data_IF_671684760088
#
_entry.id   IF_671684760088
#
_cell.length_a   1.000
_cell.length_b   1.000
_cell.length_c   1.000
_cell.angle_alpha   90.00
_cell.angle_beta   90.00
_cell.angle_gamma   90.00
#
_symmetry.space_group_name_H-M   'P 1'
#
loop_
_entity.id
_entity.type
_entity.pdbx_description
1 polymer ?
#
# COMPACT_ATOMS: atom_id res chain seq x y z
N UNK A 1 -40.56 58.15 8.73
CA UNK A 1 -38.78 58.30 8.85
C UNK A 1 -38.07 57.33 9.38
N UNK A 2 -38.50 56.86 10.21
CA UNK A 2 -37.86 55.66 11.29
C UNK A 2 -37.73 54.25 10.34
N UNK A 3 -38.53 53.82 9.73
CA UNK A 3 -38.63 52.56 9.05
C UNK A 3 -37.40 52.42 8.11
N UNK A 4 -37.21 53.94 7.17
CA UNK A 4 -35.82 53.50 6.56
C UNK A 4 -34.59 53.53 6.99
N UNK A 5 -34.49 54.07 7.90
CA UNK A 5 -33.15 53.85 9.06
C UNK A 5 -32.56 52.41 9.36
N UNK A 6 -33.75 51.73 9.61
CA UNK A 6 -33.61 50.41 10.12
C UNK A 6 -33.51 49.38 8.83
N UNK A 7 -33.69 49.55 7.56
CA UNK A 7 -33.77 49.02 6.73
C UNK A 7 -31.86 49.08 6.54
N UNK A 8 -31.52 50.25 6.41
CA UNK A 8 -30.10 50.53 5.43
C UNK A 8 -28.83 49.99 6.72
N UNK A 9 -28.91 50.22 8.22
CA UNK A 9 -28.44 49.32 9.35
C UNK A 9 -28.05 47.99 9.26
N UNK A 10 -29.48 47.32 9.07
CA UNK A 10 -29.76 46.07 8.71
C UNK A 10 -29.08 45.18 7.31
N UNK A 11 -28.74 46.37 6.28
CA UNK A 11 -28.24 45.95 5.02
C UNK A 11 -26.61 45.90 5.32
N UNK A 12 -25.92 46.75 6.33
CA UNK A 12 -24.54 47.08 6.40
C UNK A 12 -24.10 46.50 6.84
N UNK A 13 -24.88 45.76 7.97
CA UNK A 13 -24.47 44.91 8.93
C UNK A 13 -24.40 43.20 7.56
N UNK A 14 -25.11 43.00 7.32
CA UNK A 14 -25.31 41.88 6.20
C UNK A 14 -24.38 41.80 5.05
N UNK A 15 -23.67 43.50 4.85
CA UNK A 15 -22.67 43.45 3.57
C UNK A 15 -21.31 42.97 4.76
N UNK A 16 -21.33 43.23 6.22
CA UNK A 16 -20.28 43.64 7.00
C UNK A 16 -19.77 41.89 7.31
N UNK A 17 -21.14 41.56 8.09
CA UNK A 17 -20.38 39.76 7.96
C UNK A 17 -20.21 39.32 6.80
N UNK A 18 -21.01 39.30 5.72
CA UNK A 18 -20.67 38.80 4.49
C UNK A 18 -19.25 38.98 3.89
N UNK A 19 -19.00 40.36 3.63
CA UNK A 19 -17.33 40.67 3.24
C UNK A 19 -16.57 39.91 4.41
N UNK A 20 -16.60 39.77 5.72
CA UNK A 20 -15.98 39.34 6.83
C UNK A 20 -15.77 37.81 6.99
N UNK A 21 -17.59 37.20 6.51
CA UNK A 21 -17.00 35.92 6.21
C UNK A 21 -15.94 35.52 4.57
N UNK A 22 -16.05 36.11 3.99
CA UNK A 22 -15.18 36.46 2.55
C UNK A 22 -14.01 36.37 3.09
N UNK A 23 -13.61 37.33 3.95
CA UNK A 23 -12.39 37.42 4.44
C UNK A 23 -11.60 36.41 5.23
N UNK A 24 -12.28 36.03 5.96
CA UNK A 24 -12.06 34.89 7.09
C UNK A 24 -11.86 33.35 5.88
N UNK A 25 -12.51 33.21 4.85
CA UNK A 25 -12.53 31.93 3.97
C UNK A 25 -11.78 32.21 3.41
N UNK A 26 -11.09 33.88 2.45
CA UNK A 26 -10.07 34.34 1.54
C UNK A 26 -8.53 33.79 2.95
N UNK A 27 -8.61 34.25 3.87
CA UNK A 27 -7.67 33.52 5.20
C UNK A 27 -7.47 31.96 5.62
N UNK A 28 -8.55 31.69 5.29
CA UNK A 28 -8.42 30.11 5.64
C UNK A 28 -7.78 29.84 4.52
N UNK A 29 -8.58 30.02 3.62
CA UNK A 29 -7.53 29.24 1.63
C UNK A 29 -6.14 29.86 1.48
N UNK A 30 -5.71 30.73 2.37
CA UNK A 30 -4.05 31.12 2.29
C UNK A 30 -3.64 30.59 3.38
N UNK A 31 -4.12 29.97 4.07
CA UNK A 31 -3.46 29.16 5.24
C UNK A 31 -3.80 27.34 5.22
N UNK A 32 -4.09 26.80 4.32
CA UNK A 32 -4.35 25.74 3.67
C UNK A 32 -3.74 25.12 2.48
N UNK A 33 -3.11 24.05 2.80
CA UNK A 33 -2.14 23.11 1.99
C UNK A 33 -3.52 22.54 0.68
N UNK A 34 -3.46 22.62 -0.25
CA UNK A 34 -4.21 22.59 -1.35
C UNK A 34 -3.97 20.87 -1.54
N UNK A 35 -5.25 20.20 -1.60
CA UNK A 35 -5.16 19.15 -1.96
C UNK A 35 -4.82 18.38 -3.34
N UNK A 36 -4.16 17.31 -3.84
CA UNK A 36 -3.29 17.07 -4.21
C UNK A 36 -3.45 15.55 -4.26
N UNK A 37 -3.70 15.29 -5.99
CA UNK A 37 -3.50 13.76 -6.45
C UNK A 37 -2.31 13.38 -6.93
N UNK A 38 -1.53 13.07 -5.89
CA UNK A 38 0.23 12.61 -6.45
C UNK A 38 0.32 10.75 -6.27
N UNK A 39 -0.53 10.21 -7.01
CA UNK A 39 -0.46 8.95 -6.76
C UNK A 39 1.03 8.24 -7.01
N UNK A 40 1.89 8.59 -7.57
CA UNK A 40 3.40 8.30 -7.08
C UNK A 40 4.81 8.55 -6.53
N UNK A 41 3.59 8.68 -5.33
CA UNK A 41 4.34 9.27 -4.05
C UNK A 41 5.12 8.26 -3.46
N UNK A 42 4.35 6.66 -3.53
CA UNK A 42 5.30 5.91 -3.39
C UNK A 42 7.00 5.48 -4.03
N UNK A 43 6.94 5.71 -5.47
CA UNK A 43 7.55 6.30 -6.77
C UNK A 43 9.02 7.02 -5.94
N UNK A 44 8.66 8.08 -5.45
CA UNK A 44 9.00 9.21 -5.17
C UNK A 44 9.81 9.20 -3.75
N UNK A 45 8.94 8.51 -3.15
CA UNK A 45 10.26 7.60 -1.60
C UNK A 45 11.01 7.05 -1.88
N UNK A 46 10.94 5.87 -3.17
CA UNK A 46 11.94 4.65 -3.32
C UNK A 46 12.98 5.78 -3.96
N UNK A 47 12.35 6.72 -5.13
CA UNK A 47 13.51 7.14 -5.60
C UNK A 47 14.56 8.52 -4.70
N UNK A 48 13.51 8.74 -3.68
CA UNK A 48 14.56 9.86 -2.53
C UNK A 48 14.65 10.67 -2.77
N UNK A 49 14.89 11.91 -3.94
CA UNK A 49 14.86 13.13 -4.38
C UNK A 49 14.12 14.01 -4.80
N UNK A 50 14.39 15.52 -4.73
CA UNK A 50 13.48 16.40 -4.43
C UNK A 50 12.81 16.92 -5.61
N UNK A 51 13.35 16.35 -7.14
CA UNK A 51 13.31 16.76 -8.46
C UNK A 51 12.25 15.29 -8.68
N UNK A 52 11.67 14.79 -8.24
CA UNK A 52 11.79 13.38 -8.85
C UNK A 52 10.75 13.39 -9.91
N UNK A 53 10.26 12.87 -11.12
CA UNK A 53 9.78 13.01 -12.07
C UNK A 53 8.90 11.44 -12.59
N UNK A 54 7.81 11.12 -12.27
CA UNK A 54 7.45 9.66 -12.58
C UNK A 54 7.23 9.86 -14.04
N UNK A 55 7.01 8.73 -15.03
CA UNK A 55 7.46 8.18 -15.87
C UNK A 55 5.97 8.64 -16.62
N UNK A 56 5.89 8.62 -18.02
CA UNK A 56 5.10 9.83 -18.74
C UNK A 56 3.40 9.39 -18.04
N UNK A 57 3.04 7.80 -18.25
CA UNK A 57 1.96 7.42 -18.07
C UNK A 57 1.53 7.59 -16.88
N UNK A 58 2.60 7.73 -15.89
CA UNK A 58 1.79 8.69 -14.22
C UNK A 58 1.62 9.54 -14.15
N UNK A 59 2.38 10.21 -14.83
CA UNK A 59 2.18 12.02 -14.67
C UNK A 59 0.87 12.03 -15.37
N UNK A 60 0.42 11.44 -16.44
CA UNK A 60 -0.78 11.49 -17.21
C UNK A 60 -1.84 10.49 -16.42
N UNK A 61 -2.25 10.02 -15.78
CA UNK A 61 -2.64 9.51 -14.52
C UNK A 61 -2.65 10.74 -13.72
N UNK A 62 -2.02 11.10 -13.20
CA UNK A 62 -1.99 12.53 -11.94
C UNK A 62 -2.79 13.34 -12.39
N UNK A 63 -2.54 13.82 -14.05
CA UNK A 63 -3.09 15.08 -14.53
C UNK A 63 -4.72 14.52 -14.91
N UNK A 64 -5.13 13.41 -15.20
CA UNK A 64 -6.73 13.12 -15.54
C UNK A 64 -7.27 12.47 -14.32
N UNK A 65 -6.73 12.45 -13.29
CA UNK A 65 -7.57 11.85 -11.91
C UNK A 65 -7.12 13.16 -10.63
N UNK A 66 -6.87 14.06 -11.36
CA UNK A 66 -6.41 15.22 -10.70
C UNK A 66 -7.66 15.57 -9.42
N UNK A 67 -8.98 15.19 -10.28
CA UNK A 67 -9.94 15.75 -9.93
C UNK A 67 -10.27 15.17 -8.49
N UNK A 68 -10.10 14.01 -8.55
CA UNK A 68 -10.13 12.81 -7.37
C UNK A 68 -10.01 13.86 -6.17
N UNK A 69 -8.98 14.63 -5.90
CA UNK A 69 -8.55 15.79 -4.65
C UNK A 69 -9.76 16.51 -3.99
N UNK A 70 -10.77 16.48 -5.01
CA UNK A 70 -11.89 16.99 -4.62
C UNK A 70 -12.79 16.34 -3.61
N UNK A 71 -12.45 14.83 -3.29
CA UNK A 71 -13.45 13.93 -2.61
C UNK A 71 -12.80 14.31 -1.17
N UNK A 72 -11.29 14.95 -0.68
CA UNK A 72 -11.16 14.93 0.50
C UNK A 72 -10.27 16.44 0.65
N UNK A 73 -11.05 17.28 -0.17
CA UNK A 73 -10.65 18.93 -0.32
C UNK A 73 -11.75 19.38 0.80
N UNK A 74 -11.31 20.43 1.70
CA UNK A 74 -11.98 20.74 2.80
C UNK A 74 -12.04 20.11 3.86
N UNK A 75 -11.99 18.74 4.02
CA UNK A 75 -11.81 17.61 4.94
C UNK A 75 -10.55 17.86 6.03
N UNK A 76 -10.53 17.12 6.94
CA UNK A 76 -9.51 16.43 7.79
C UNK A 76 -8.41 16.28 7.28
N UNK A 77 -8.85 15.54 5.70
CA UNK A 77 -7.25 14.97 5.21
C UNK A 77 -6.95 15.98 3.90
N UNK A 78 -7.44 17.28 3.72
CA UNK A 78 -7.16 18.40 3.33
C UNK A 78 -5.24 18.15 3.07
N UNK A 79 -4.58 18.31 1.83
CA UNK A 79 -3.57 17.79 1.42
C UNK A 79 -2.64 17.07 0.31
N UNK A 80 -1.76 16.75 0.41
CA UNK A 80 -1.44 15.76 -1.01
C UNK A 80 -1.81 14.47 -0.38
N UNK A 81 -1.97 13.50 -1.42
CA UNK A 81 -2.16 12.27 -1.74
C UNK A 81 -1.38 11.24 -0.45
N UNK A 82 0.24 11.95 -0.66
CA UNK A 82 1.18 11.28 0.02
C UNK A 82 2.24 12.35 0.15
N UNK A 83 3.51 12.54 1.06
CA UNK A 83 4.49 13.56 1.29
C UNK A 83 5.46 12.72 1.05
N UNK A 84 6.18 13.43 0.06
CA UNK A 84 8.12 12.70 0.07
C UNK A 84 8.72 14.44 -0.09
N UNK A 85 9.54 14.31 -0.06
CA UNK A 85 10.32 15.40 -0.62
C UNK A 85 10.52 15.91 -2.12
N UNK A 86 9.71 14.93 -2.96
CA UNK A 86 9.22 15.70 -4.12
C UNK A 86 8.11 16.68 -4.27
N UNK A 87 6.89 15.90 -3.37
CA UNK A 87 5.52 16.59 -3.16
C UNK A 87 6.00 17.87 -2.18
N UNK A 88 6.97 18.17 -1.22
CA UNK A 88 7.47 19.36 -0.51
C UNK A 88 7.67 19.98 -1.71
N UNK A 89 8.82 19.69 -2.58
CA UNK A 89 9.22 20.73 -3.61
C UNK A 89 8.04 21.11 -4.50
N UNK A 90 7.36 20.54 -4.55
CA UNK A 90 6.30 21.04 -5.91
C UNK A 90 5.44 22.01 -5.11
N UNK A 91 4.80 21.39 -3.35
CA UNK A 91 4.53 22.59 -3.05
C UNK A 91 5.08 24.20 -2.57
N UNK A 92 6.58 23.71 -2.83
CA UNK A 92 6.92 25.04 -2.64
C UNK A 92 7.28 25.78 -4.20
N UNK A 93 7.11 25.26 -4.89
CA UNK A 93 6.78 25.90 -6.70
C UNK A 93 5.54 26.32 -6.76
N UNK A 94 4.57 25.71 -6.00
CA UNK A 94 3.18 26.43 -5.36
C UNK A 94 2.94 27.62 -5.14
N UNK A 95 4.15 27.80 -4.50
CA UNK A 95 4.43 29.32 -3.55
C UNK A 95 3.12 28.76 -2.11
N UNK A 96 3.49 27.71 -1.69
CA UNK A 96 3.04 27.45 -0.16
C UNK A 96 4.18 27.75 0.80
N UNK A 97 3.82 28.47 1.75
CA UNK A 97 4.39 28.77 2.87
C UNK A 97 5.05 28.14 3.55
N UNK A 98 6.62 28.06 3.47
CA UNK A 98 7.21 27.15 4.41
C UNK A 98 7.06 26.32 5.72
N UNK A 99 6.35 27.41 6.46
CA UNK A 99 6.17 26.78 7.65
C UNK A 99 5.17 25.43 7.68
N UNK A 100 4.09 25.53 6.43
CA UNK A 100 2.95 25.07 5.87
C UNK A 100 3.55 23.42 5.88
N UNK A 101 5.06 23.43 5.55
CA UNK A 101 5.60 22.15 5.10
C UNK A 101 6.23 21.64 6.06
N UNK A 102 6.39 20.23 5.90
CA UNK A 102 6.73 18.97 7.08
C UNK A 102 8.05 19.02 6.51
N UNK A 103 9.15 18.90 7.76
CA UNK A 103 10.89 19.00 7.89
C UNK A 103 11.12 18.01 7.18
N UNK A 104 12.02 18.07 6.41
CA UNK A 104 12.74 16.90 5.89
C UNK A 104 13.01 15.88 6.65
N UNK A 105 13.08 15.81 8.08
CA UNK A 105 14.07 14.90 9.11
C UNK A 105 12.43 14.08 9.23
N UNK A 106 11.10 14.68 9.23
CA UNK A 106 10.02 14.13 9.17
C UNK A 106 9.35 13.02 8.15
N UNK A 107 10.54 13.74 6.88
CA UNK A 107 9.80 13.34 5.23
C UNK A 107 10.85 11.74 5.15
N UNK A 108 12.30 12.24 6.44
CA UNK A 108 12.81 10.46 5.86
C UNK A 108 11.97 9.64 6.64
N UNK A 109 11.64 10.23 8.06
CA UNK A 109 10.72 8.78 8.12
C UNK A 109 9.38 8.34 8.26
N UNK A 110 8.73 9.23 7.72
CA UNK A 110 7.72 8.72 6.79
C UNK A 110 8.66 7.84 5.38
N UNK A 111 9.33 8.03 5.01
CA UNK A 111 10.06 7.38 4.02
C UNK A 111 10.40 5.58 4.68
N UNK A 112 10.67 5.74 5.71
CA UNK A 112 11.50 5.10 6.75
C UNK A 112 10.34 4.17 6.83
N UNK A 113 9.14 4.61 7.40
CA UNK A 113 7.97 3.89 8.31
C UNK A 113 7.20 3.05 7.26
N UNK A 114 6.89 3.74 6.12
CA UNK A 114 6.19 2.86 4.77
C UNK A 114 6.94 2.08 3.87
N UNK A 115 8.39 1.66 4.40
CA UNK A 115 8.96 0.48 3.88
C UNK A 115 8.68 -0.41 4.14
N UNK A 116 8.32 -1.76 3.38
CA UNK A 116 8.05 -3.18 3.11
C UNK A 116 9.41 -3.75 4.45
N UNK A 117 10.68 -3.28 4.82
CA UNK A 117 11.40 -3.39 5.40
C UNK A 117 10.61 -3.19 6.93
N UNK A 118 10.44 -2.11 7.12
CA UNK A 118 9.65 -1.82 8.27
C UNK A 118 8.79 -2.50 8.39
N UNK A 119 7.56 -2.70 7.70
CA UNK A 119 6.77 -3.41 7.66
C UNK A 119 6.89 -5.13 8.25
N UNK A 120 7.94 -5.73 7.18
CA UNK A 120 8.84 -6.85 7.65
C UNK A 120 9.27 -7.05 9.60
N UNK A 121 9.45 -6.35 10.03
CA UNK A 121 9.47 -5.86 11.31
C UNK A 121 8.49 -5.85 12.44
N UNK A 122 7.32 -5.24 11.99
CA UNK A 122 6.44 -4.86 12.28
C UNK A 122 5.43 -5.80 12.62
N UNK A 123 5.50 -6.81 11.67
CA UNK A 123 4.72 -8.08 11.19
C UNK A 123 5.43 -9.25 12.67
N UNK A 124 6.53 -9.13 12.49
CA UNK A 124 7.38 -10.05 13.63
C UNK A 124 7.27 -9.70 14.98
N UNK A 125 7.69 -8.78 14.80
CA UNK A 125 6.96 -8.06 16.26
C UNK A 125 5.13 -7.94 16.53
N UNK A 126 4.10 -8.09 15.64
CA UNK A 126 2.95 -8.05 16.26
C UNK A 126 2.88 -9.47 16.44
N UNK A 127 3.49 -10.55 16.13
CA UNK A 127 3.26 -12.06 15.42
C UNK A 127 3.78 -12.46 17.03
N UNK A 128 4.83 -12.23 17.63
CA UNK A 128 5.35 -12.37 18.93
C UNK A 128 4.77 -11.67 20.11
N UNK A 129 3.91 -10.83 20.13
CA UNK A 129 3.11 -9.86 20.68
C UNK A 129 1.46 -11.09 20.76
N UNK A 130 0.86 -10.68 20.56
CA UNK A 130 -0.40 -11.23 19.99
C UNK A 130 -0.31 -12.76 19.76
N UNK A 131 0.52 -13.94 19.68
CA UNK A 131 0.65 -15.11 19.48
C UNK A 131 -0.67 -16.05 19.14
N UNK A 132 -1.42 -15.37 17.77
CA UNK A 132 -1.94 -15.93 17.53
C UNK A 132 -2.17 -16.91 16.58
N UNK A 133 -2.17 -18.19 16.05
CA UNK A 133 -2.07 -19.15 15.24
C UNK A 133 -2.90 -18.99 14.21
N UNK A 134 -3.71 -18.01 14.39
CA UNK A 134 -4.45 -17.69 12.95
C UNK A 134 -3.73 -16.40 12.29
N UNK A 135 -2.57 -16.18 12.29
CA UNK A 135 -2.31 -14.79 11.86
C UNK A 135 -0.54 -15.72 10.95
N UNK A 136 -0.46 -15.24 9.85
CA UNK A 136 0.46 -15.52 9.04
C UNK A 136 1.41 -14.82 8.92
N UNK A 137 2.68 -14.70 8.45
CA UNK A 137 3.65 -13.74 7.81
C UNK A 137 4.96 -14.40 8.75
N UNK A 138 5.05 -15.64 9.41
CA UNK A 138 6.45 -15.75 9.99
C UNK A 138 7.40 -15.75 8.88
N UNK A 139 6.94 -16.25 7.80
CA UNK A 139 7.79 -16.35 6.82
C UNK A 139 8.11 -15.02 5.62
N UNK A 140 7.66 -14.20 6.02
CA UNK A 140 8.01 -12.46 5.73
C UNK A 140 9.39 -12.26 6.10
N UNK A 141 10.56 -11.80 5.04
CA UNK A 141 11.62 -11.70 5.52
C UNK A 141 12.10 -10.58 4.63
N UNK A 142 12.69 -9.55 5.62
CA UNK A 142 13.87 -8.55 4.57
C UNK A 142 15.28 -9.50 4.01
N UNK A 143 15.47 -8.87 2.75
CA UNK A 143 16.81 -9.49 2.64
C UNK A 143 17.46 -8.08 1.81
N UNK A 144 18.97 -7.66 2.11
CA UNK A 144 19.89 -7.51 1.42
C UNK A 144 20.57 -7.72 1.17
N UNK A 145 21.70 -6.99 0.55
CA UNK A 145 23.28 -7.12 0.16
C UNK A 145 24.23 -7.97 1.37
N UNK A 146 23.69 -8.05 2.54
CA UNK A 146 24.26 -8.90 3.83
C UNK A 146 23.53 -9.59 4.27
N UNK A 147 22.68 -9.98 3.96
CA UNK A 147 21.32 -11.20 4.13
C UNK A 147 21.75 -12.53 3.48
N UNK A 148 22.34 -13.38 4.66
CA UNK A 148 22.93 -14.84 4.34
C UNK A 148 21.69 -15.24 3.22
N UNK A 149 21.06 -15.03 3.06
CA UNK A 149 19.66 -15.49 1.88
C UNK A 149 20.02 -14.92 0.67
N UNK A 150 20.12 -13.52 0.57
CA UNK A 150 20.99 -13.20 -0.61
C UNK A 150 22.67 -13.96 -0.97
N UNK A 151 22.93 -14.61 -0.32
CA UNK A 151 24.48 -14.95 -0.62
C UNK A 151 24.01 -16.66 -1.57
N UNK A 152 23.06 -16.97 -0.58
CA UNK A 152 22.61 -18.37 -0.53
C UNK A 152 21.96 -18.22 -2.33
N UNK A 153 21.17 -17.06 -2.70
CA UNK A 153 20.45 -17.10 -4.02
C UNK A 153 21.52 -16.95 -4.96
N UNK A 154 22.81 -16.16 -4.84
CA UNK A 154 23.81 -16.11 -5.82
C UNK A 154 25.05 -16.85 -6.26
N UNK A 155 25.41 -18.02 -4.82
CA UNK A 155 25.64 -18.78 -4.59
C UNK A 155 25.78 -20.20 -5.27
N UNK A 156 24.52 -20.30 -4.85
CA UNK A 156 23.73 -21.63 -5.24
C UNK A 156 24.29 -21.69 -7.16
N UNK A 157 25.52 -22.73 -7.57
CA UNK A 157 25.25 -22.88 -9.54
C UNK A 157 24.18 -23.44 -9.94
N UNK A 158 23.69 -22.58 -11.11
CA UNK A 158 22.54 -23.00 -12.05
C UNK A 158 22.73 -24.25 -12.15
N UNK A 159 22.50 -25.76 -11.61
CA UNK A 159 23.12 -27.03 -12.10
C UNK A 159 21.70 -27.29 -13.35
N UNK A 160 22.41 -26.29 -14.67
CA UNK A 160 22.15 -26.81 -15.51
C UNK A 160 22.83 -28.50 -16.23
N UNK A 161 21.90 -29.40 -15.90
CA UNK A 161 22.21 -30.91 -16.35
C UNK A 161 22.54 -30.53 -18.14
N UNK A 162 23.42 -30.42 -18.83
CA UNK A 162 23.46 -30.57 -19.94
C UNK A 162 24.34 -32.05 -20.20
N UNK A 163 23.14 -32.79 -20.41
CA UNK A 163 23.16 -34.11 -21.07
C UNK A 163 21.77 -33.73 -21.91
N UNK A 164 23.05 -33.34 -22.98
CA UNK A 164 22.19 -33.45 -24.72
C UNK A 164 23.02 -34.94 -24.95
N UNK A 165 22.11 -36.09 -24.77
CA UNK A 165 22.96 -36.75 -25.53
C UNK A 165 22.37 -37.17 -26.86
N UNK A 166 23.10 -37.22 -27.73
CA UNK A 166 22.46 -37.26 -28.95
C UNK A 166 22.43 -38.45 -29.82
N UNK A 167 21.54 -39.18 -29.10
CA UNK A 167 20.92 -40.20 -30.18
C UNK A 167 19.66 -40.42 -29.74
N UNK A 168 18.90 -40.65 -30.84
CA UNK A 168 17.57 -40.57 -31.02
C UNK A 168 17.17 -42.11 -30.92
N UNK A 169 16.23 -42.29 -29.88
CA UNK A 169 15.57 -43.69 -30.02
C UNK A 169 14.19 -43.76 -29.01
N UNK A 170 13.26 -43.61 -29.52
CA UNK A 170 11.76 -43.51 -29.13
C UNK A 170 11.56 -44.80 -28.35
N UNK A 171 11.16 -45.11 -27.33
CA UNK A 171 10.70 -46.47 -26.34
C UNK A 171 9.89 -46.05 -25.71
N UNK A 172 8.34 -46.26 -26.15
CA UNK A 172 7.43 -46.01 -25.03
C UNK A 172 7.50 -47.56 -23.97
N UNK A 173 7.77 -47.34 -22.58
CA UNK A 173 7.01 -48.57 -22.00
C UNK A 173 7.21 -48.56 -20.34
N UNK A 174 6.00 -48.72 -19.88
CA UNK A 174 5.88 -49.28 -18.53
C UNK A 174 5.34 -48.40 -17.42
N UNK A 175 4.38 -48.56 -16.62
CA UNK A 175 4.05 -47.85 -15.64
C UNK A 175 4.23 -48.53 -14.58
N UNK A 176 4.87 -47.67 -13.77
CA UNK A 176 5.85 -48.34 -12.78
C UNK A 176 5.66 -47.55 -11.38
N UNK A 177 4.84 -48.36 -10.58
CA UNK A 177 4.44 -47.32 -9.22
C UNK A 177 5.71 -46.22 -8.90
N UNK A 178 5.37 -45.06 -8.78
CA UNK A 178 6.39 -44.40 -8.37
C UNK A 178 5.58 -44.08 -6.63
N UNK A 179 6.69 -44.67 -5.59
CA UNK A 179 6.83 -44.41 -4.13
C UNK A 179 6.61 -42.70 -3.62
N UNK A 180 5.47 -42.56 -3.14
CA UNK A 180 5.48 -41.08 -2.66
C UNK A 180 5.97 -40.85 -1.51
N UNK A 181 7.50 -40.80 -1.93
CA UNK A 181 8.58 -40.38 -1.07
C UNK A 181 9.05 -39.08 -1.09
N UNK A 182 8.96 -38.05 0.05
CA UNK A 182 8.74 -36.83 0.26
C UNK A 182 8.55 -35.81 -1.14
N UNK A 183 7.41 -35.28 -1.64
CA UNK A 183 7.32 -34.57 -1.86
C UNK A 183 7.87 -32.94 -1.47
N UNK A 184 9.34 -32.54 -2.11
CA UNK A 184 9.37 -31.22 -2.45
C UNK A 184 8.34 -30.12 -3.27
N UNK A 185 7.77 -29.76 -1.85
CA UNK A 185 6.79 -28.70 -2.12
C UNK A 185 7.43 -27.58 -2.31
N UNK A 186 7.94 -27.17 -3.78
CA UNK A 186 8.15 -26.21 -4.16
C UNK A 186 7.39 -24.41 -3.80
N UNK A 187 7.48 -24.08 -2.89
CA UNK A 187 6.42 -23.29 -2.44
C UNK A 187 6.42 -21.88 -3.80
N UNK A 188 5.57 -21.66 -3.75
CA UNK A 188 5.62 -19.74 -5.18
C UNK A 188 5.91 -19.10 -3.63
N UNK A 189 6.85 -18.55 -4.24
CA UNK A 189 7.26 -16.72 -2.87
C UNK A 189 7.30 -15.93 -3.60
N UNK A 190 6.48 -14.80 -2.98
CA UNK A 190 6.24 -13.72 -3.54
C UNK A 190 7.36 -12.58 -2.99
N UNK A 191 8.20 -11.56 -4.05
CA UNK A 191 8.97 -10.64 -4.06
C UNK A 191 8.14 -9.06 -4.01
N UNK A 192 8.83 -8.42 -3.42
CA UNK A 192 7.97 -7.02 -3.01
C UNK A 192 9.11 -6.05 -2.85
N UNK A 193 9.43 -4.88 -3.78
CA UNK A 193 10.13 -4.24 -3.64
C UNK A 193 9.87 -2.99 -2.05
N UNK A 194 11.05 -2.33 -1.82
CA UNK A 194 10.33 -1.91 -0.44
C UNK A 194 9.66 -0.92 -0.52
N UNK A 195 9.68 0.16 -1.92
CA UNK A 195 8.46 1.41 -2.00
C UNK A 195 7.98 0.96 -3.31
N UNK A 196 6.79 0.57 -3.97
CA UNK A 196 5.81 0.33 -4.66
C UNK A 196 4.52 0.80 -4.60
N UNK A 197 3.79 1.23 -6.03
CA UNK A 197 2.41 1.13 -5.86
C UNK A 197 1.46 0.09 -7.01
N UNK A 198 0.53 -0.35 -6.71
CA UNK A 198 -0.06 -0.58 -7.67
C UNK A 198 0.43 -1.95 -8.56
N UNK A 199 1.36 -3.18 -7.73
CA UNK A 199 1.71 -4.16 -7.75
C UNK A 199 2.75 -3.86 -8.85
N UNK A 200 3.40 -2.88 -9.18
CA UNK A 200 4.52 -2.88 -10.02
C UNK A 200 6.04 -3.26 -9.37
N UNK A 201 6.11 -3.39 -8.36
CA UNK A 201 7.16 -3.88 -7.20
C UNK A 201 7.05 -5.15 -6.87
N UNK A 202 6.56 -5.76 -7.29
CA UNK A 202 5.68 -6.89 -6.93
C UNK A 202 5.82 -8.59 -8.15
N UNK A 203 5.92 -9.57 -7.55
CA UNK A 203 6.02 -10.41 -8.67
C UNK A 203 6.13 -11.80 -7.53
N UNK A 204 6.08 -13.08 -8.06
CA UNK A 204 6.08 -14.34 -7.87
C UNK A 204 7.18 -15.32 -8.85
N UNK A 205 8.03 -15.88 -7.76
CA UNK A 205 8.58 -16.76 -7.91
C UNK A 205 8.80 -17.85 -7.47
N UNK A 206 9.60 -18.93 -7.88
CA UNK A 206 10.17 -20.33 -7.20
C UNK A 206 10.96 -20.29 -6.46
N UNK A 207 11.44 -20.26 -5.42
CA UNK A 207 12.44 -20.27 -4.45
C UNK A 207 11.97 -21.65 -3.59
N UNK A 208 13.11 -22.46 -3.64
CA UNK A 208 13.25 -24.19 -3.03
C UNK A 208 13.47 -23.59 -1.51
N UNK A 209 13.06 -23.25 -0.32
CA UNK A 209 13.79 -22.57 1.03
C UNK A 209 13.46 -23.86 2.12
N UNK A 210 14.60 -24.19 2.48
CA UNK A 210 15.09 -25.48 3.54
C UNK A 210 14.26 -25.11 4.70
N UNK A 211 13.13 -25.63 5.76
CA UNK A 211 12.27 -24.79 6.25
C UNK A 211 13.17 -25.15 7.48
N UNK A 212 13.82 -26.05 7.41
CA UNK A 212 14.64 -26.22 9.07
C UNK A 212 15.84 -24.69 9.35
N UNK A 213 15.75 -23.81 7.90
CA UNK A 213 16.61 -22.53 8.48
C UNK A 213 16.27 -21.82 9.15
N UNK A 214 14.42 -21.89 10.16
CA UNK A 214 13.98 -20.63 10.76
C UNK A 214 14.26 -21.22 12.23
N UNK A 215 14.83 -22.73 12.62
CA UNK A 215 14.74 -22.84 13.98
C UNK A 215 16.44 -22.31 14.86
N UNK A 216 17.41 -22.38 14.27
CA UNK A 216 18.76 -21.47 14.73
C UNK A 216 19.40 -20.39 13.83
N UNK A 217 19.75 -19.82 14.48
CA UNK A 217 20.70 -18.66 13.75
C UNK A 217 22.23 -19.08 13.71
N UNK A 218 22.07 -20.11 13.67
CA UNK A 218 23.60 -20.62 13.26
C UNK A 218 24.33 -19.90 11.91
N UNK A 219 25.27 -19.29 11.84
CA UNK A 219 25.88 -19.03 10.38
C UNK A 219 26.49 -19.94 9.80
N UNK A 220 26.59 -21.18 9.80
CA UNK A 220 26.67 -22.34 9.01
C UNK A 220 26.01 -22.28 8.06
N UNK A 221 25.36 -21.94 7.28
CA UNK A 221 24.31 -21.78 5.75
C UNK A 221 25.10 -23.77 5.94
N UNK A 222 23.41 -24.05 5.36
CA UNK A 222 23.88 -25.78 4.60
C UNK A 222 24.88 -25.09 3.27
N UNK A 223 25.65 -25.59 2.95
CA UNK A 223 26.22 -25.78 1.78
C UNK A 223 25.65 -26.40 0.80
N UNK A 224 24.64 -27.39 0.60
CA UNK A 224 23.99 -27.92 -0.18
C UNK A 224 22.08 -27.40 0.02
N UNK A 225 22.23 -26.07 0.23
CA UNK A 225 20.69 -25.54 -0.24
C UNK A 225 20.75 -25.11 -1.43
N UNK A 226 20.38 -26.24 -2.39
CA UNK A 226 19.86 -25.83 -4.21
C UNK A 226 18.65 -25.03 -3.94
N UNK A 227 19.06 -23.61 -3.99
CA UNK A 227 18.20 -22.56 -4.28
C UNK A 227 18.06 -22.40 -5.78
N UNK A 228 17.07 -23.34 -6.38
CA UNK A 228 16.78 -22.85 -7.28
C UNK A 228 15.86 -21.99 -8.25
N UNK A 229 17.10 -20.88 -8.10
CA UNK A 229 15.95 -19.34 -9.07
C UNK A 229 16.79 -19.08 -10.24
N UNK A 230 15.00 -18.58 -10.86
CA UNK A 230 15.77 -18.14 -12.87
C UNK A 230 16.46 -17.28 -12.81
N UNK A 231 17.07 -17.14 -13.16
CA UNK A 231 18.32 -15.92 -13.74
C UNK A 231 17.32 -14.71 -14.02
N UNK A 232 16.47 -14.75 -14.71
CA UNK A 232 15.12 -13.77 -14.96
C UNK A 232 14.63 -12.99 -13.25
N UNK A 233 14.06 -13.68 -12.24
CA UNK A 233 14.06 -13.57 -11.02
C UNK A 233 15.47 -12.85 -10.48
N UNK A 234 16.31 -13.32 -10.27
CA UNK A 234 17.97 -12.84 -9.66
C UNK A 234 17.78 -11.35 -10.32
N UNK A 235 18.25 -11.31 -11.65
CA UNK A 235 18.06 -9.86 -11.94
C UNK A 235 17.15 -8.92 -11.95
N UNK A 236 16.01 -9.06 -11.54
CA UNK A 236 15.13 -8.14 -10.57
C UNK A 236 15.29 -8.34 -9.75
N UNK A 237 15.75 -8.98 -9.21
CA UNK A 237 16.28 -8.95 -7.27
C UNK A 237 17.41 -8.02 -7.24
N UNK A 238 18.35 -8.28 -8.43
CA UNK A 238 19.91 -7.60 -8.27
C UNK A 238 19.01 -6.25 -8.65
N UNK A 239 17.69 -5.94 -9.33
CA UNK A 239 17.32 -4.14 -9.42
C UNK A 239 16.96 -3.98 -8.39
N UNK A 240 16.12 -4.32 -7.54
CA UNK A 240 15.51 -4.21 -6.36
C UNK A 240 16.70 -4.17 -5.59
N UNK A 241 17.64 -4.67 -5.39
CA UNK A 241 18.72 -4.10 -4.23
C UNK A 241 19.99 -3.21 -4.75
N UNK A 242 20.16 -3.09 -6.21
CA UNK A 242 20.80 -1.87 -6.46
C UNK A 242 19.52 -0.15 -6.54
N UNK A 243 18.91 -0.95 -6.95
CA UNK A 243 17.94 0.78 -6.24
C UNK A 243 17.33 0.77 -5.21
N UNK A 244 17.02 0.41 -4.44
CA UNK A 244 16.33 0.63 -2.70
C UNK A 244 16.85 0.11 -2.40
N UNK A 245 18.28 -0.36 -2.36
CA UNK A 245 18.42 -1.26 -0.86
C UNK A 245 18.68 -3.04 -0.46
N UNK A 246 17.42 -3.35 -0.93
CA UNK A 246 16.99 -4.70 -0.74
C UNK A 246 15.38 -5.02 -1.28
N UNK A 247 14.84 -5.99 -0.78
CA UNK A 247 13.50 -6.37 -1.27
C UNK A 247 12.78 -7.37 0.47
N UNK A 248 11.77 -7.51 0.10
CA UNK A 248 11.31 -8.23 1.22
C UNK A 248 10.88 -9.65 0.04
N UNK A 249 10.64 -10.71 0.82
CA UNK A 249 10.09 -12.09 0.08
C UNK A 249 9.38 -12.42 1.41
N UNK A 250 8.75 -13.51 0.65
CA UNK A 250 7.24 -13.57 1.49
C UNK A 250 6.83 -15.04 0.94
N UNK A 251 5.59 -15.64 1.54
CA UNK A 251 4.74 -16.99 1.09
C UNK A 251 4.07 -16.27 -0.05
N UNK A 252 3.50 -17.03 -0.85
CA UNK A 252 2.52 -16.60 -1.67
C UNK A 252 1.60 -17.37 -1.52
N UNK A 253 0.27 -16.86 -1.02
CA UNK A 253 -0.61 -17.35 -0.34
C UNK A 253 -1.41 -18.17 -1.74
N UNK A 254 -1.65 -19.01 -1.72
CA UNK A 254 -2.65 -19.54 -3.18
C UNK A 254 -4.16 -19.41 -3.12
N UNK A 255 -4.13 -20.07 -1.40
CA UNK A 255 -5.33 -19.74 -0.82
C UNK A 255 -5.88 -18.58 -0.65
N UNK A 256 -5.60 -17.49 -0.94
CA UNK A 256 -6.31 -15.91 -0.60
C UNK A 256 -7.48 -15.92 -1.37
N UNK A 257 -8.09 -15.29 -0.44
CA UNK A 257 -9.47 -14.88 -0.71
C UNK A 257 -10.23 -14.01 -0.30
N UNK A 258 -9.42 -12.66 0.46
CA UNK A 258 -10.06 -11.48 0.51
C UNK A 258 -8.78 -10.88 0.57
N UNK A 259 -8.54 -9.65 -0.29
CA UNK A 259 -7.86 -8.46 0.71
C UNK A 259 -8.07 -7.21 1.39
N UNK A 260 -7.86 -7.09 2.37
CA UNK A 260 -8.80 -5.61 3.15
C UNK A 260 -7.55 -4.54 3.74
N UNK A 261 -8.34 -3.97 4.24
CA UNK A 261 -7.05 -3.27 5.12
C UNK A 261 -7.97 -2.80 6.28
N UNK A 262 -7.26 -2.14 7.09
CA UNK A 262 -7.41 -0.92 8.37
C UNK A 262 -6.90 0.10 8.60
N UNK A 263 -8.25 1.23 8.33
CA UNK A 263 -7.71 2.57 7.83
C UNK A 263 -7.76 3.70 9.34
N UNK A 264 -7.27 4.04 9.62
CA UNK A 264 -6.61 4.95 10.66
C UNK A 264 -6.50 6.51 10.18
N UNK A 265 -6.28 7.37 11.15
CA UNK A 265 -5.48 8.79 11.31
C UNK A 265 -4.70 8.47 12.58
N UNK A 266 -3.31 9.05 12.76
CA UNK A 266 -3.10 9.57 13.66
C UNK A 266 -2.64 11.16 13.71
N UNK A 267 -3.39 11.46 14.45
CA UNK A 267 -3.38 12.95 15.13
C UNK A 267 -2.23 13.87 15.34
N UNK A 268 -1.57 14.96 15.52
CA UNK A 268 -0.60 15.82 16.04
C UNK A 268 0.08 15.39 17.26
N UNK A 269 -1.18 14.91 18.11
CA UNK A 269 -0.77 14.71 19.53
C UNK A 269 -0.48 13.37 19.71
N UNK A 270 -0.19 12.44 18.78
CA UNK A 270 -0.17 10.78 18.73
C UNK A 270 -1.39 10.09 19.35
N UNK A 271 -2.64 10.79 19.40
CA UNK A 271 -3.77 9.81 19.49
C UNK A 271 -4.00 9.47 18.04
N UNK A 272 -5.00 8.20 17.93
CA UNK A 272 -4.89 7.62 16.28
C UNK A 272 -6.18 7.06 16.77
N UNK A 273 -6.77 7.50 15.97
CA UNK A 273 -8.25 7.08 16.00
C UNK A 273 -8.19 5.69 14.71
N UNK A 274 -9.47 5.13 14.79
CA UNK A 274 -9.79 3.90 13.66
C UNK A 274 -11.17 4.75 12.88
N UNK A 275 -10.73 4.24 11.48
CA UNK A 275 -11.55 5.21 10.84
C UNK A 275 -12.50 4.23 10.11
N UNK A 276 -12.24 2.45 9.87
CA UNK A 276 -12.67 1.42 9.54
C UNK A 276 -12.31 0.64 8.45
N UNK A 277 -12.71 -0.59 8.64
CA UNK A 277 -12.45 -1.20 7.04
C UNK A 277 -12.55 -0.80 6.09
N UNK A 278 -11.88 -1.30 4.74
CA UNK A 278 -11.51 -1.20 3.73
C UNK A 278 -11.28 -2.33 2.96
N UNK A 279 -12.50 -2.62 2.13
CA UNK A 279 -12.49 -3.90 0.88
C UNK A 279 -11.88 -3.99 -0.26
N UNK A 280 -11.35 -4.46 -0.61
CA UNK A 280 -10.63 -4.31 -2.21
C UNK A 280 -10.23 -5.70 -3.09
N UNK A 281 -10.16 -5.49 -4.29
CA UNK A 281 -9.60 -6.95 -4.97
C UNK A 281 -9.04 -6.38 -6.09
N UNK A 282 -7.45 -7.01 -6.13
CA UNK A 282 -6.93 -6.79 -6.58
C UNK A 282 -6.37 -8.18 -7.95
N UNK A 283 -6.12 -8.00 -9.54
CA UNK A 283 -5.83 -8.82 -10.07
C UNK A 283 -4.90 -9.80 -10.20
N UNK A 284 -4.57 -10.80 -10.79
CA UNK A 284 -3.63 -12.05 -10.63
C UNK A 284 -2.31 -11.17 -10.92
N UNK A 285 -2.31 -9.96 -11.35
CA UNK A 285 -0.68 -9.44 -11.36
C UNK A 285 -0.48 -8.99 -10.11
N UNK A 286 -1.39 -8.86 -9.06
CA UNK A 286 -1.48 -7.62 -7.67
C UNK A 286 -1.80 -6.62 -7.98
N UNK A 287 -2.12 -5.94 -9.60
CA UNK A 287 -2.70 -4.99 -9.60
C UNK A 287 -3.90 -4.74 -9.06
N UNK A 288 -3.97 -3.38 -8.61
CA UNK A 288 -5.18 -2.48 -7.76
C UNK A 288 -6.69 -3.15 -9.53
N UNK A 289 -7.52 -3.47 -8.49
CA UNK A 289 -8.72 -3.57 -9.42
C UNK A 289 -9.51 -2.67 -8.61
N UNK A 290 -10.53 -2.64 -7.62
CA UNK A 290 -11.74 -1.92 -7.45
C UNK A 290 -11.35 -1.55 -5.40
N UNK A 291 -11.77 -0.60 -4.77
CA UNK A 291 -12.76 -0.73 -3.50
C UNK A 291 -13.87 -0.89 -3.27
N UNK A 292 -14.39 -1.60 -2.46
CA UNK A 292 -16.19 -1.61 -2.44
C UNK A 292 -16.72 -0.10 -1.73
N UNK A 293 -17.38 0.41 -1.90
CA UNK A 293 -18.07 1.45 -1.33
C UNK A 293 -19.03 1.08 -0.53
N UNK A 294 -19.25 0.48 0.74
CA UNK A 294 -20.16 0.24 1.37
C UNK A 294 -19.85 0.48 2.86
N UNK A 295 -20.90 -0.02 3.51
CA UNK A 295 -21.20 0.32 4.97
C UNK A 295 -19.89 -0.31 6.01
N UNK A 296 -19.77 -0.34 6.97
CA UNK A 296 -18.74 -0.78 7.77
C UNK A 296 -19.54 -2.16 8.47
N UNK A 297 -20.90 -2.05 8.41
CA UNK A 297 -21.29 -3.85 8.51
C UNK A 297 -21.48 -4.39 7.25
N UNK A 298 -21.59 -4.23 6.46
CA UNK A 298 -21.51 -4.98 4.85
C UNK A 298 -20.11 -5.44 4.60
N UNK A 299 -19.23 -4.53 4.89
CA UNK A 299 -17.29 -4.34 4.78
C UNK A 299 -17.14 -5.97 5.61
N UNK A 300 -17.83 -6.20 7.19
CA UNK A 300 -17.69 -6.51 7.93
C UNK A 300 -17.77 -8.03 7.96
N UNK A 301 -19.36 -8.31 6.98
CA UNK A 301 -20.05 -9.54 6.74
C UNK A 301 -18.75 -9.89 5.65
N UNK A 302 -18.20 -8.78 4.80
CA UNK A 302 -17.39 -9.87 3.73
C UNK A 302 -15.99 -9.97 4.28
N UNK A 303 -15.53 -9.61 5.40
CA UNK A 303 -14.28 -9.94 6.17
C UNK A 303 -14.29 -10.85 6.63
N UNK A 304 -15.82 -11.26 7.19
CA UNK A 304 -16.01 -12.75 8.20
C UNK A 304 -15.04 -13.07 9.02
N UNK A 305 -14.09 -12.37 9.29
CA UNK A 305 -13.38 -12.70 10.89
C UNK A 305 -13.29 -12.63 12.55
N UNK A 306 -13.12 -13.24 13.13
CA UNK A 306 -13.49 -13.04 14.87
C UNK A 306 -13.68 -11.64 15.31
N UNK A 307 -14.60 -11.28 15.44
CA UNK A 307 -14.36 -9.88 16.08
C UNK A 307 -13.11 -9.81 17.05
N UNK A 308 -12.88 -10.30 17.31
CA UNK A 308 -12.19 -10.49 19.03
C UNK A 308 -10.78 -10.64 18.56
N UNK A 309 -10.14 -11.08 17.14
CA UNK A 309 -9.02 -10.90 16.81
C UNK A 309 -8.96 -9.35 16.32
N UNK A 310 -9.53 -8.76 15.22
CA UNK A 310 -9.97 -7.72 14.67
C UNK A 310 -9.69 -6.33 15.99
N UNK A 311 -10.68 -6.99 17.39
CA UNK A 311 -10.37 -6.20 17.95
C UNK A 311 -9.03 -5.82 18.57
N UNK A 312 -8.15 -6.80 19.01
CA UNK A 312 -6.92 -6.96 19.24
C UNK A 312 -6.08 -6.69 18.26
N UNK A 313 -6.04 -6.35 16.41
CA UNK A 313 -5.25 -6.23 15.46
C UNK A 313 -5.66 -4.76 15.77
N UNK A 314 -6.74 -3.89 15.95
CA UNK A 314 -6.84 -2.50 16.37
C UNK A 314 -6.15 -1.54 16.80
N UNK A 315 -6.35 -2.52 18.10
CA UNK A 315 -5.83 -2.19 19.45
C UNK A 315 -4.28 -1.84 19.10
N UNK A 316 -3.35 -3.33 18.75
CA UNK A 316 -2.17 -3.07 18.69
C UNK A 316 -1.68 -1.94 17.29
N UNK A 317 -2.10 -2.15 16.50
CA UNK A 317 -1.67 -0.97 15.28
C UNK A 317 -2.06 0.45 16.26
N UNK A 318 -3.26 0.76 16.81
CA UNK A 318 -3.13 1.78 17.54
C UNK A 318 -2.00 2.62 18.72
N UNK A 319 -1.70 1.26 19.19
CA UNK A 319 -0.47 1.45 20.18
C UNK A 319 0.75 1.99 19.68
N UNK A 320 1.33 0.91 18.48
CA UNK A 320 2.40 1.26 17.46
C UNK A 320 2.40 2.27 17.23
N UNK A 321 1.02 2.52 16.33
CA UNK A 321 1.46 4.05 15.83
C UNK A 321 1.11 4.93 15.85
N UNK A 322 0.73 5.41 17.69
CA UNK A 322 1.13 6.71 18.31
C UNK A 322 2.68 6.22 19.21
N UNK A 323 3.40 5.83 18.76
CA UNK A 323 4.78 5.64 19.17
C UNK A 323 5.44 6.18 18.15
N UNK A 324 4.77 6.72 17.13
CA UNK A 324 6.17 6.96 15.54
C UNK A 324 5.76 8.63 15.60
N UNK A 325 6.46 9.15 15.22
CA UNK A 325 6.40 10.42 14.77
C UNK A 325 5.81 10.71 13.50
N UNK A 326 4.98 10.05 13.16
CA UNK A 326 4.25 10.18 11.89
C UNK A 326 2.69 10.75 12.36
N UNK A 327 2.50 11.81 11.45
CA UNK A 327 0.47 11.89 11.82
C UNK A 327 0.00 12.40 10.21
N UNK A 328 -1.28 11.85 10.18
CA UNK A 328 -2.08 11.80 8.53
C UNK A 328 -2.44 10.08 8.96
N UNK A 329 -3.34 10.32 7.60
CA UNK A 329 -3.91 8.91 7.39
C UNK A 329 -3.08 8.22 7.45
N UNK A 330 -3.71 7.32 7.19
CA UNK A 330 -2.91 5.41 7.56
C UNK A 330 -3.57 3.97 7.08
N UNK A 331 -2.79 3.43 6.09
CA UNK A 331 -3.81 2.10 5.95
C UNK A 331 -2.88 0.92 6.06
N UNK A 332 -3.55 0.10 6.70
CA UNK A 332 -2.32 -0.99 7.37
C UNK A 332 -3.27 -2.29 5.94
N UNK A 333 -2.45 -2.73 5.19
CA UNK A 333 -2.84 -3.66 4.07
C UNK A 333 -3.04 -5.14 4.34
N UNK A 334 -3.54 -6.07 4.64
CA UNK A 334 -3.79 -7.45 4.82
C UNK A 334 -4.54 -8.42 4.22
N UNK A 335 -4.58 -9.54 4.14
CA UNK A 335 -5.05 -10.82 3.26
C UNK A 335 -5.80 -11.31 4.22
N UNK A 336 -6.77 -12.52 3.98
CA UNK A 336 -7.75 -13.63 4.59
C UNK A 336 -7.35 -14.61 3.53
N UNK A 337 -7.12 -15.45 4.01
CA UNK A 337 -6.59 -17.13 3.43
C UNK A 337 -8.25 -17.84 3.67
N UNK A 338 -8.21 -19.14 2.78
CA UNK A 338 -9.63 -19.99 3.06
C UNK A 338 -10.04 -20.38 4.18
N UNK A 339 -8.74 -20.70 5.29
CA UNK A 339 -9.53 -21.47 6.17
C UNK A 339 -9.30 -20.36 7.56
N UNK A 340 -9.57 -19.08 6.75
CA UNK A 340 -9.98 -18.02 7.78
C UNK A 340 -8.61 -17.25 8.44
N UNK A 341 -7.68 -17.59 8.14
CA UNK A 341 -6.29 -17.35 8.85
C UNK A 341 -5.53 -15.75 8.03
N UNK A 342 -5.57 -14.48 8.84
CA UNK A 342 -5.11 -13.89 8.40
C UNK A 342 -3.64 -13.60 8.70
N UNK A 343 -3.21 -12.55 7.20
CA UNK A 343 -1.58 -11.82 7.28
C UNK A 343 -2.02 -10.60 7.85
N UNK A 344 -1.58 -10.10 9.09
CA UNK A 344 -2.27 -8.56 9.74
C UNK A 344 -1.66 -7.98 9.08
N UNK A 345 -0.38 -7.54 8.46
CA UNK A 345 -0.10 -6.12 8.08
C UNK A 345 1.09 -6.71 6.50
N UNK A 346 0.96 -6.86 5.42
CA UNK A 346 1.40 -6.98 4.28
C UNK A 346 1.86 -5.60 3.83
N UNK A 347 1.85 -4.51 4.21
CA UNK A 347 2.14 -3.25 3.87
C UNK A 347 1.78 -2.18 4.63
N UNK A 348 2.67 -0.96 4.80
CA UNK A 348 1.92 0.48 5.71
C UNK A 348 1.82 1.72 4.92
N UNK A 349 0.53 1.66 4.57
CA UNK A 349 0.69 3.28 3.64
C UNK A 349 0.29 4.11 4.58
N UNK A 350 1.84 5.18 4.60
CA UNK A 350 1.53 6.51 5.73
C UNK A 350 0.72 7.47 4.76
N UNK A 351 -0.51 7.25 4.10
CA UNK A 351 -0.88 8.15 3.27
C UNK A 351 -2.00 8.13 2.79
N UNK A 352 -2.92 8.80 2.39
CA UNK A 352 -4.21 8.69 1.41
C UNK A 352 -3.94 7.23 0.28
N UNK A 353 -4.95 6.62 1.20
CA UNK A 353 -4.85 5.51 -0.26
C UNK A 353 -6.75 5.24 -0.18
N UNK A 354 -7.07 3.86 -1.62
CA UNK A 354 -7.74 4.33 -2.17
C UNK A 354 -9.32 3.36 -1.20
N UNK A 355 -8.96 2.73 0.14
CA UNK A 355 -10.18 2.27 1.12
C UNK A 355 -10.07 3.78 1.97
N UNK A 356 -9.42 4.46 2.53
CA UNK A 356 -10.03 5.91 2.97
C UNK A 356 -10.83 6.48 2.35
N UNK A 357 -10.15 6.47 0.69
CA UNK A 357 -10.98 7.25 -0.40
C UNK A 357 -12.72 6.73 -0.59
N UNK A 358 -12.75 5.26 -0.36
CA UNK A 358 -14.03 4.51 -0.68
C UNK A 358 -14.94 4.73 1.02
N UNK A 359 -14.20 4.71 1.99
CA UNK A 359 -14.49 5.56 3.41
C UNK A 359 -15.69 6.68 3.02
N UNK A 360 -14.45 7.91 2.53
CA UNK A 360 -15.10 9.56 1.99
C UNK A 360 -16.17 8.85 0.81
N UNK A 361 -16.08 8.28 0.37
CA UNK A 361 -16.98 8.05 -0.83
C UNK A 361 -18.56 7.82 -0.40
N UNK A 362 -18.52 6.58 0.52
CA UNK A 362 -19.45 6.07 1.38
C UNK A 362 -20.05 7.16 2.37
N UNK A 363 -19.46 7.88 2.85
CA UNK A 363 -20.12 8.90 3.27
C UNK A 363 -20.84 9.97 2.77
N UNK A 364 -20.51 10.16 1.89
CA UNK A 364 -20.70 11.45 0.64
C UNK A 364 -21.92 10.89 0.03
N UNK A 365 -22.28 9.31 -0.88
CA UNK A 365 -22.87 8.71 -1.68
C UNK A 365 -23.49 7.80 -0.79
N UNK A 366 -23.63 7.04 0.02
CA UNK A 366 -23.93 5.90 0.26
C UNK A 366 -23.31 4.31 -0.48
N UNK A 367 -24.32 3.46 0.03
CA UNK A 367 -23.74 1.81 -0.51
C UNK A 367 -24.69 2.45 -2.57
N UNK A 368 -23.81 1.73 -3.22
CA UNK A 368 -24.80 1.35 -4.56
C UNK A 368 -24.98 2.88 -5.69
N UNK A 369 -23.73 3.99 -5.20
CA UNK A 369 -24.15 4.69 -5.68
C UNK A 369 -23.15 4.64 -7.09
N UNK A 370 -23.62 5.37 -8.03
CA UNK A 370 -22.85 5.48 -9.64
C UNK A 370 -22.03 7.08 -9.87
N UNK A 371 -21.79 6.79 -9.49
CA UNK A 371 -20.78 8.21 -9.84
C UNK A 371 -19.63 8.57 -10.78
N UNK A 372 -19.30 9.65 -11.49
CA UNK A 372 -18.08 9.75 -11.93
C UNK A 372 -17.32 10.70 -11.70
N UNK A 373 -15.95 10.47 -11.12
CA UNK A 373 -15.12 11.47 -9.85
C UNK A 373 -14.02 12.74 -10.86
N UNK A 374 -13.91 11.87 -12.05
CA UNK A 374 -12.86 12.41 -12.69
C UNK A 374 -14.17 12.64 -14.37
N UNK A 375 -13.30 13.97 -15.13
CA UNK A 375 -14.53 13.69 -16.11
C UNK A 375 -14.01 12.17 -17.20
N UNK A 376 -15.29 12.18 -18.19
CA UNK A 376 -15.12 11.04 -19.14
C UNK A 376 -13.63 11.60 -20.34
N UNK A 377 -12.96 10.63 -20.72
CA UNK A 377 -12.09 10.52 -21.77
C UNK A 377 -12.29 9.82 -22.50
N UNK A 378 -11.70 9.93 -23.81
CA UNK A 378 -11.67 8.94 -25.12
C UNK A 378 -10.05 8.43 -24.78
N UNK A 379 -9.34 8.83 -24.24
CA UNK A 379 -8.02 7.69 -23.89
C UNK A 379 -7.34 8.91 -22.40
N UNK A 380 -6.90 7.97 -21.87
CA UNK A 380 -6.60 8.25 -20.36
C UNK A 380 -6.96 7.06 -19.21
N UNK A 381 -7.08 8.01 -18.31
CA UNK A 381 -7.60 7.37 -17.02
C UNK A 381 -8.83 8.34 -16.33
N UNK A 382 -9.43 7.27 -15.91
CA UNK A 382 -11.12 7.56 -15.59
C UNK A 382 -11.20 7.01 -13.70
N UNK A 383 -11.54 8.11 -12.71
CA UNK A 383 -11.72 7.26 -11.72
C UNK A 383 -13.62 7.63 -11.55
N UNK A 384 -14.47 6.43 -11.11
CA UNK A 384 -15.74 6.53 -10.84
C UNK A 384 -16.01 5.57 -9.98
N UNK A 385 -17.47 5.53 -9.50
CA UNK A 385 -18.23 4.75 -8.16
C UNK A 385 -19.00 4.21 -9.40
N UNK A 386 -19.13 2.73 -9.50
CA UNK A 386 -19.89 2.14 -10.65
C UNK A 386 -20.66 1.10 -9.57
N UNK A 387 -21.93 0.91 -9.25
CA UNK A 387 -22.81 -0.48 -8.29
C UNK A 387 -21.68 -0.63 -7.11
N UNK A 388 -21.78 1.04 -6.21
CA UNK A 388 -20.71 0.88 -5.04
C UNK A 388 -19.51 0.33 -5.34
N UNK A 389 -18.44 0.23 -6.44
CA UNK A 389 -17.34 0.04 -6.57
C UNK A 389 -16.15 0.81 -6.78
N UNK A 390 -15.65 1.32 -6.23
CA UNK A 390 -14.41 2.45 -6.83
C UNK A 390 -13.40 1.91 -7.71
N UNK A 391 -13.03 2.09 -8.73
CA UNK A 391 -12.52 1.57 -9.67
C UNK A 391 -11.46 3.32 -10.32
N UNK A 392 -10.18 2.83 -11.10
CA UNK A 392 -10.00 3.15 -11.78
C UNK A 392 -9.73 2.48 -13.20
N UNK A 393 -10.11 3.19 -14.36
CA UNK A 393 -10.64 2.80 -15.23
C UNK A 393 -9.15 3.38 -16.27
N UNK A 394 -8.77 2.74 -17.25
CA UNK A 394 -7.27 3.28 -18.11
C UNK A 394 -7.95 2.38 -19.64
N UNK A 395 -8.44 3.42 -20.55
CA UNK A 395 -8.53 3.20 -21.67
C UNK A 395 -6.72 3.49 -22.55
N UNK A 396 -6.68 2.45 -23.52
CA UNK A 396 -5.40 2.63 -23.90
C UNK A 396 -5.16 3.27 -25.30
#
# INVERSE_FOLDING_TARGET
>A
MRKRFICEKRRGEIWRNALFSLLLSAKRDLMSIPSLFNCSNDMALAAHVRQYVPPKRIQQMEADLADLARVWEGTRFAGPWGWSLATKQRYRQMGVAGELLPSDEWLEEVRRLSSREFACRYVKELLGELKDERLLGEEMRWVDKQSPLWDALTTSKPTWGTSVDRRGARRQTDVGHVDFGAVKTSRARIFKSPWSSSGRGVFVGSVDFNPNLNSNPNPNLDPNLDLNCKSSTLKRLQGFLSSQGGFVVDRFYEDKVLDFAMEFVVHKDHTVEFLGYSVFQTGESGAYGYNYVESQEELLRRIDVDAALLHRLIAYHKEHLAQTVYHGPVGIDMLKTADGSIHPCLEINLRLNMGILALLLFEQYGSGATVALTPVREHGFQALVEDGRLMILSEK
#
